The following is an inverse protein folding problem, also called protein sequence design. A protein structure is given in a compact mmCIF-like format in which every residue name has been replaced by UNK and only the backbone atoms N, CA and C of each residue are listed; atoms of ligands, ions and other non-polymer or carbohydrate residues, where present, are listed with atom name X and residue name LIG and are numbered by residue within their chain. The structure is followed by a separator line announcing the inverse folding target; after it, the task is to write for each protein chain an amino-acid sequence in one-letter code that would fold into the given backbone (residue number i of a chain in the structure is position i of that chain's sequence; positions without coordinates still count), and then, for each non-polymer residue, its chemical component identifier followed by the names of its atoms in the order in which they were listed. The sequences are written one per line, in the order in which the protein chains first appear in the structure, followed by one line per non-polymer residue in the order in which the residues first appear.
data_IF_500835146337
#
_entry.id   IF_500835146337
#
_cell.length_a   1.000
_cell.length_b   1.000
_cell.length_c   1.000
_cell.angle_alpha   90.00
_cell.angle_beta   90.00
_cell.angle_gamma   90.00
#
_symmetry.space_group_name_H-M   'P 1'
#
loop_
_entity.id
_entity.type
_entity.pdbx_description
1 polymer ?
#
# COMPACT_ATOMS: atom_id res chain seq x y z
N UNK A 1 -68.95 35.10 4.89
CA UNK A 1 -68.50 34.33 6.18
C UNK A 1 -67.35 33.95 6.90
N UNK A 2 -66.43 34.73 7.60
CA UNK A 2 -65.00 34.41 8.54
C UNK A 2 -63.73 34.98 7.70
N UNK A 3 -62.70 36.16 7.82
CA UNK A 3 -62.60 36.71 8.70
C UNK A 3 -60.76 36.02 8.79
N UNK A 4 -60.18 36.66 8.47
CA UNK A 4 -58.84 36.75 8.67
C UNK A 4 -58.20 36.67 10.57
N UNK A 5 -57.01 36.03 10.45
CA UNK A 5 -56.33 36.41 11.98
C UNK A 5 -54.79 35.50 12.09
N UNK A 6 -54.15 36.97 11.76
CA UNK A 6 -53.00 36.63 12.17
C UNK A 6 -52.49 36.52 13.20
N UNK A 7 -51.53 35.83 13.89
CA UNK A 7 -51.00 35.19 15.29
C UNK A 7 -49.85 35.59 15.65
N UNK A 8 -49.27 36.66 16.11
CA UNK A 8 -47.96 37.11 16.69
C UNK A 8 -47.69 35.88 18.01
N UNK A 9 -46.94 35.36 18.20
CA UNK A 9 -46.93 34.67 19.63
C UNK A 9 -45.69 35.48 20.03
N UNK A 10 -45.92 36.30 21.14
CA UNK A 10 -44.75 37.31 21.72
C UNK A 10 -44.43 36.91 22.91
N UNK A 11 -43.26 35.34 22.86
CA UNK A 11 -42.83 35.26 24.27
C UNK A 11 -41.34 35.18 23.66
N UNK A 12 -40.21 36.73 23.61
CA UNK A 12 -39.41 37.00 23.98
C UNK A 12 -38.77 35.85 25.32
N UNK A 13 -38.15 34.94 25.38
CA UNK A 13 -37.85 34.00 26.63
C UNK A 13 -36.29 33.87 26.46
N UNK A 14 -35.22 34.63 26.59
CA UNK A 14 -34.21 34.91 26.58
C UNK A 14 -33.85 33.42 27.56
N UNK A 15 -33.56 32.35 27.06
CA UNK A 15 -32.67 31.31 27.08
C UNK A 15 -31.53 31.30 26.59
N UNK A 16 -30.23 31.51 27.59
CA UNK A 16 -28.85 31.36 27.22
C UNK A 16 -29.27 30.05 26.97
N UNK A 17 -29.05 29.67 25.79
CA UNK A 17 -28.65 28.27 25.33
C UNK A 17 -27.38 28.77 24.74
N UNK A 18 -26.31 28.91 25.62
CA UNK A 18 -25.03 28.68 25.69
C UNK A 18 -25.17 26.74 24.76
N UNK A 19 -24.45 27.75 23.42
CA UNK A 19 -24.75 26.33 22.38
C UNK A 19 -23.61 25.39 23.57
N UNK A 20 -23.52 23.99 23.65
CA UNK A 20 -22.40 22.99 24.16
C UNK A 20 -21.53 23.51 23.42
N UNK A 21 -20.29 23.98 23.82
CA UNK A 21 -18.88 24.41 23.05
C UNK A 21 -18.73 22.77 23.23
N UNK A 22 -18.65 21.96 21.41
CA UNK A 22 -18.10 21.24 21.33
C UNK A 22 -16.53 21.08 21.77
N UNK A 23 -16.46 20.24 22.01
CA UNK A 23 -15.18 20.20 22.83
C UNK A 23 -14.34 20.21 21.40
N UNK A 24 -13.22 21.04 21.43
CA UNK A 24 -12.38 20.92 20.49
C UNK A 24 -11.77 19.77 20.23
N UNK A 25 -12.29 18.60 19.37
CA UNK A 25 -11.28 17.31 19.28
C UNK A 25 -10.04 17.73 18.87
N UNK A 26 -8.95 17.60 19.57
CA UNK A 26 -7.75 18.21 19.02
C UNK A 26 -7.83 17.06 17.82
N UNK A 27 -7.25 17.27 16.73
CA UNK A 27 -7.12 16.35 15.41
C UNK A 27 -5.70 15.71 16.25
N UNK A 28 -5.68 14.30 15.27
CA UNK A 28 -4.64 13.76 15.76
C UNK A 28 -3.14 14.93 14.64
N UNK A 29 -2.21 15.05 15.58
CA UNK A 29 -0.90 15.41 14.94
C UNK A 29 -0.22 14.51 14.01
N UNK A 30 0.26 14.88 12.91
CA UNK A 30 1.22 13.82 12.68
C UNK A 30 2.28 13.20 13.03
N UNK A 31 2.62 11.33 13.27
CA UNK A 31 3.08 10.76 14.04
C UNK A 31 4.34 10.21 12.85
N UNK A 32 5.82 10.56 13.61
CA UNK A 32 7.24 9.74 13.19
C UNK A 32 7.57 8.70 14.19
N UNK A 33 8.29 7.51 13.64
CA UNK A 33 9.09 6.79 13.95
C UNK A 33 10.34 6.36 13.43
N UNK A 34 11.41 6.68 14.19
CA UNK A 34 12.73 6.29 13.29
C UNK A 34 13.74 5.47 14.55
N UNK A 35 14.26 4.35 13.90
CA UNK A 35 15.33 3.52 14.38
C UNK A 35 16.13 2.85 13.25
N UNK A 36 17.37 2.90 14.40
CA UNK A 36 19.07 2.17 13.35
C UNK A 36 19.30 1.47 13.99
N UNK A 37 19.11 0.36 13.42
CA UNK A 37 20.04 -0.89 13.66
C UNK A 37 21.53 -1.37 13.17
N UNK A 38 22.80 -1.57 14.23
CA UNK A 38 24.19 -1.86 13.59
C UNK A 38 24.13 -3.38 12.80
N UNK A 39 24.02 -3.89 11.68
CA UNK A 39 24.27 -5.39 11.92
C UNK A 39 25.50 -6.01 12.14
N UNK A 40 25.56 -6.48 12.33
CA UNK A 40 26.97 -7.10 12.93
C UNK A 40 27.08 -8.75 11.87
N UNK A 41 25.82 -9.19 11.47
CA UNK A 41 26.60 -10.25 10.47
C UNK A 41 25.98 -10.30 9.33
N UNK A 42 25.88 -9.81 8.35
CA UNK A 42 25.32 -9.48 6.80
C UNK A 42 26.29 -10.34 6.29
N UNK A 43 24.80 -11.32 5.04
CA UNK A 43 25.76 -11.91 4.13
C UNK A 43 27.00 -11.93 3.54
N UNK A 44 28.14 -12.44 3.66
CA UNK A 44 29.34 -12.60 2.98
C UNK A 44 29.15 -11.58 1.19
N UNK A 45 27.97 -12.09 0.48
CA UNK A 45 27.88 -11.35 -0.94
C UNK A 45 27.09 -10.24 -0.35
N UNK A 46 26.83 -9.45 0.55
CA UNK A 46 26.35 -8.53 1.02
C UNK A 46 27.62 -7.31 1.33
N UNK A 47 28.42 -8.38 2.52
CA UNK A 47 29.33 -7.60 2.68
C UNK A 47 30.34 -7.06 1.32
N UNK A 48 30.71 -7.72 0.21
CA UNK A 48 31.17 -7.95 -1.07
C UNK A 48 31.02 -6.32 -1.76
N UNK A 49 29.54 -6.11 -1.62
CA UNK A 49 28.64 -5.21 -2.52
C UNK A 49 29.06 -3.79 -1.54
N UNK A 50 29.49 -3.41 -0.40
CA UNK A 50 29.45 -2.59 0.51
C UNK A 50 30.47 -2.66 1.23
N UNK A 51 31.45 -3.24 0.21
CA UNK A 51 32.68 -3.18 1.69
C UNK A 51 32.94 -1.44 2.74
N UNK A 52 33.38 -2.35 3.68
CA UNK A 52 33.90 -1.20 4.72
C UNK A 52 32.94 -0.39 5.21
N UNK A 53 31.65 -0.36 5.38
CA UNK A 53 30.61 -0.33 6.27
C UNK A 53 30.39 -0.73 7.43
N UNK A 54 29.90 -0.57 8.48
CA UNK A 54 28.77 -0.77 9.58
C UNK A 54 27.50 -0.77 8.91
N UNK A 55 27.07 -2.03 8.33
CA UNK A 55 25.69 -1.98 7.75
C UNK A 55 24.61 -1.55 9.03
N UNK A 56 24.26 0.04 8.40
CA UNK A 56 23.19 0.55 9.20
C UNK A 56 22.08 0.65 8.64
N UNK A 57 20.69 -0.35 9.35
CA UNK A 57 19.95 -0.13 8.68
C UNK A 57 19.02 0.91 9.30
N UNK A 58 18.08 1.53 8.65
CA UNK A 58 17.64 2.45 9.06
C UNK A 58 15.84 2.38 8.50
N UNK A 59 15.40 2.76 9.68
CA UNK A 59 13.93 2.53 9.95
C UNK A 59 13.18 3.93 9.95
N UNK A 60 12.31 4.14 9.18
CA UNK A 60 11.73 5.52 9.19
C UNK A 60 9.99 5.03 8.79
N UNK A 61 9.39 5.43 9.68
CA UNK A 61 7.53 5.57 9.94
C UNK A 61 6.97 7.03 9.98
N UNK A 62 6.19 7.58 9.22
CA UNK A 62 5.21 8.36 9.24
C UNK A 62 3.76 8.19 8.94
N UNK A 63 3.01 8.93 9.52
CA UNK A 63 1.86 8.66 9.98
C UNK A 63 1.14 10.06 9.99
N UNK A 64 0.39 10.49 8.47
CA UNK A 64 -0.81 11.44 9.00
C UNK A 64 -1.61 11.47 9.74
N UNK A 65 -2.28 12.62 10.36
CA UNK A 65 -3.22 12.75 10.93
C UNK A 65 -4.30 12.41 10.80
N UNK A 66 -4.67 12.30 9.21
CA UNK A 66 -5.91 11.49 8.36
C UNK A 66 -6.08 10.10 8.71
N UNK A 67 -4.82 9.35 9.07
CA UNK A 67 -4.76 8.18 8.98
C UNK A 67 -4.85 7.71 10.29
N UNK A 68 -4.56 8.48 11.32
CA UNK A 68 -4.39 8.42 12.81
C UNK A 68 -6.15 8.27 13.31
N UNK A 69 -6.63 9.36 12.68
CA UNK A 69 -8.35 9.68 12.91
C UNK A 69 -8.86 8.72 12.26
N UNK A 70 -8.57 8.20 11.53
CA UNK A 70 -8.79 6.44 11.01
C UNK A 70 -8.80 5.30 11.82
N UNK A 71 -7.96 5.23 12.17
CA UNK A 71 -7.74 4.91 13.61
C UNK A 71 -8.70 4.83 15.19
N UNK A 72 -8.02 6.10 15.25
CA UNK A 72 -9.13 6.47 16.61
C UNK A 72 -10.86 5.87 16.58
N UNK A 73 -11.04 6.12 15.46
CA UNK A 73 -12.18 5.62 14.81
C UNK A 73 -12.96 4.04 14.63
N UNK A 74 -11.91 3.29 15.27
CA UNK A 74 -11.64 2.07 15.29
C UNK A 74 -12.35 1.85 13.27
N UNK A 75 -11.96 2.03 12.64
CA UNK A 75 -12.04 2.06 11.33
C UNK A 75 -11.30 0.91 10.69
N UNK A 76 -11.86 -0.37 10.22
CA UNK A 76 -11.14 -1.44 9.69
C UNK A 76 -10.14 -0.96 8.33
N UNK A 77 -8.73 -1.63 8.34
CA UNK A 77 -8.27 -1.81 7.29
C UNK A 77 -8.18 -2.85 6.48
N UNK A 78 -7.20 -3.00 5.21
CA UNK A 78 -7.19 -4.49 5.30
C UNK A 78 -5.81 -4.47 4.63
N UNK A 79 -5.05 -5.71 4.95
CA UNK A 79 -3.43 -5.51 4.69
C UNK A 79 -3.47 -6.79 3.17
N UNK A 80 -2.86 -5.99 2.06
CA UNK A 80 -2.46 -6.97 0.65
C UNK A 80 -1.52 -7.94 1.25
N UNK A 81 -1.40 -8.68 0.20
CA UNK A 81 -0.30 -9.83 0.82
C UNK A 81 0.79 -9.06 0.68
N UNK A 82 1.55 -9.69 1.83
CA UNK A 82 3.75 -9.44 1.13
C UNK A 82 3.83 -9.98 0.11
N UNK A 83 4.54 -8.83 -1.05
CA UNK A 83 4.84 -9.52 -2.47
C UNK A 83 6.43 -9.16 -2.35
N UNK A 84 7.04 -10.51 -2.38
CA UNK A 84 8.04 -11.18 -2.94
C UNK A 84 8.77 -11.17 -4.26
N UNK A 85 9.89 -10.56 -4.75
CA UNK A 85 10.31 -10.38 -6.25
C UNK A 85 10.95 -11.76 -6.07
N UNK A 86 10.12 -12.92 -7.31
CA UNK A 86 11.29 -13.96 -7.89
C UNK A 86 13.09 -13.99 -8.65
N UNK A 87 12.96 -15.09 -8.18
CA UNK A 87 14.36 -15.00 -9.12
C UNK A 87 13.93 -14.89 -11.15
N UNK A 88 13.00 -15.14 -11.43
CA UNK A 88 12.77 -14.44 -12.89
C UNK A 88 11.45 -13.09 -12.67
N UNK A 89 12.13 -12.54 -11.63
CA UNK A 89 11.72 -10.82 -11.65
C UNK A 89 10.58 -11.03 -11.54
N UNK A 90 9.44 -11.58 -11.06
CA UNK A 90 8.31 -11.32 -11.11
C UNK A 90 7.91 -11.32 -9.33
N UNK A 91 6.34 -10.70 -9.22
CA UNK A 91 5.90 -10.68 -8.07
C UNK A 91 5.33 -11.55 -7.73
N UNK A 92 5.19 -12.09 -6.76
CA UNK A 92 4.65 -13.23 -6.12
C UNK A 92 4.17 -12.82 -4.67
N UNK A 93 2.58 -13.55 -4.16
CA UNK A 93 2.53 -13.47 -2.69
C UNK A 93 3.52 -14.02 -1.90
N UNK A 94 4.10 -14.12 -0.48
CA UNK A 94 4.54 -14.46 0.33
C UNK A 94 3.41 -14.39 1.40
N UNK A 95 3.48 -15.70 1.55
CA UNK A 95 2.32 -15.45 2.78
C UNK A 95 2.34 -16.04 4.03
N UNK A 96 3.50 -16.10 3.85
CA UNK A 96 4.32 -16.78 5.32
C UNK A 96 4.84 -15.46 5.70
N UNK A 97 5.55 -14.15 5.40
CA UNK A 97 5.68 -12.95 6.13
C UNK A 97 4.35 -11.96 5.86
N UNK A 98 3.55 -12.10 4.87
CA UNK A 98 1.97 -11.98 4.96
C UNK A 98 1.95 -12.04 6.38
N UNK A 99 1.30 -13.24 7.21
CA UNK A 99 1.09 -14.10 8.26
C UNK A 99 1.36 -13.21 9.48
N UNK A 100 2.60 -13.13 9.20
CA UNK A 100 3.77 -12.35 10.53
C UNK A 100 3.27 -10.98 10.98
N UNK A 101 3.54 -10.05 9.25
CA UNK A 101 3.14 -8.81 9.68
C UNK A 101 2.20 -8.72 9.94
N UNK A 102 0.64 -9.46 9.10
CA UNK A 102 -0.71 -9.27 9.83
C UNK A 102 -0.69 -9.29 11.51
N UNK A 103 -0.05 -10.27 11.94
CA UNK A 103 -0.06 -10.75 13.10
C UNK A 103 0.82 -9.53 14.42
N UNK A 104 1.56 -9.02 13.67
CA UNK A 104 2.01 -7.76 14.49
C UNK A 104 1.21 -6.81 14.16
N UNK A 105 0.77 -6.52 13.33
CA UNK A 105 0.31 -5.12 13.14
C UNK A 105 -1.71 -5.12 13.36
N UNK A 106 -2.25 -6.33 13.35
CA UNK A 106 -3.66 -6.39 14.01
C UNK A 106 -3.53 -6.45 15.45
N UNK A 107 -2.37 -5.64 16.31
CA UNK A 107 -2.16 -5.61 18.03
C UNK A 107 -2.75 -3.96 18.06
N UNK A 108 -2.56 -3.17 16.59
CA UNK A 108 -2.60 -1.70 17.13
C UNK A 108 -3.47 -1.22 15.75
N UNK A 109 -3.52 -1.57 14.91
CA UNK A 109 -4.38 -1.59 13.34
C UNK A 109 -5.43 -2.20 13.34
N UNK A 110 -6.55 -1.88 13.17
CA UNK A 110 -7.70 -3.07 13.36
C UNK A 110 -7.70 -3.38 12.39
N UNK A 111 -7.53 -4.59 11.63
CA UNK A 111 -7.74 -5.42 10.83
C UNK A 111 -8.78 -6.21 9.89
N UNK A 112 -9.55 -6.20 8.71
CA UNK A 112 -10.58 -6.91 8.18
C UNK A 112 -9.43 -8.71 8.06
N UNK A 113 -10.65 -9.40 8.24
CA UNK A 113 -10.00 -10.45 7.82
C UNK A 113 -9.30 -11.30 6.53
N UNK A 114 -8.43 -12.20 6.86
CA UNK A 114 -7.38 -13.00 6.25
C UNK A 114 -7.83 -12.87 4.56
N UNK A 115 -9.79 -13.67 5.06
CA UNK A 115 -10.04 -14.20 3.61
C UNK A 115 -10.02 -12.82 2.73
N UNK A 116 -10.19 -11.58 3.62
CA UNK A 116 -10.85 -10.56 2.65
C UNK A 116 -9.80 -9.85 1.55
N UNK A 117 -8.10 -10.22 2.42
CA UNK A 117 -7.32 -9.29 2.20
C UNK A 117 -6.69 -10.23 0.76
N UNK A 118 -6.88 -11.60 1.24
CA UNK A 118 -7.00 -12.90 -0.45
C UNK A 118 -7.87 -12.14 -1.85
N UNK A 119 -9.05 -11.86 -0.89
CA UNK A 119 -10.16 -11.76 -2.06
C UNK A 119 -9.92 -10.24 -2.94
N UNK A 120 -9.44 -9.37 -2.22
CA UNK A 120 -9.24 -8.19 -2.34
C UNK A 120 -7.59 -8.22 -3.62
N UNK A 121 -6.30 -8.94 -3.43
CA UNK A 121 -5.65 -9.03 -3.90
C UNK A 121 -5.84 -10.08 -5.43
N UNK A 122 -7.34 -10.53 -5.35
CA UNK A 122 -7.89 -11.74 -6.15
C UNK A 122 -8.03 -10.86 -7.09
N UNK A 123 -9.35 -9.63 -6.40
CA UNK A 123 -9.67 -8.61 -6.87
C UNK A 123 -8.47 -7.54 -8.09
N UNK A 124 -7.80 -7.22 -7.60
CA UNK A 124 -6.82 -6.41 -8.26
C UNK A 124 -6.31 -6.81 -9.04
N UNK A 125 -5.29 -8.23 -9.01
CA UNK A 125 -4.79 -9.04 -9.81
C UNK A 125 -5.88 -9.10 -11.26
N UNK A 126 -7.40 -9.23 -11.02
CA UNK A 126 -7.96 -9.85 -12.27
C UNK A 126 -8.39 -8.23 -12.64
N UNK A 127 -8.63 -7.03 -12.17
CA UNK A 127 -8.72 -6.14 -12.60
C UNK A 127 -8.02 -5.56 -13.98
N UNK A 128 -6.45 -6.12 -13.57
CA UNK A 128 -5.39 -6.03 -14.49
C UNK A 128 -5.69 -6.70 -15.31
N UNK A 129 -6.11 -8.11 -15.95
CA UNK A 129 -6.33 -8.25 -16.45
C UNK A 129 -7.98 -8.06 -17.37
N UNK A 130 -8.63 -7.64 -16.55
CA UNK A 130 -9.41 -7.09 -17.81
C UNK A 130 -9.02 -5.73 -18.37
N UNK A 131 -8.62 -4.52 -17.94
CA UNK A 131 -7.71 -3.36 -18.48
C UNK A 131 -7.33 -3.58 -20.22
N UNK A 132 -6.37 -5.12 -20.39
CA UNK A 132 -6.05 -5.20 -21.24
C UNK A 132 -5.17 -4.48 -22.05
N UNK A 133 -3.99 -3.86 -21.26
CA UNK A 133 -2.44 -3.25 -21.15
C UNK A 133 -2.00 -4.30 -22.42
N UNK A 134 -1.55 -2.84 -23.20
CA UNK A 134 -0.87 -2.61 -24.81
C UNK A 134 0.31 -4.00 -24.08
N UNK A 135 0.87 -4.86 -26.06
CA UNK A 135 2.05 -5.39 -25.81
C UNK A 135 1.69 -7.21 -24.98
N UNK A 136 0.72 -7.11 -25.01
CA UNK A 136 0.08 -8.69 -23.77
C UNK A 136 0.79 -9.76 -25.09
N UNK A 137 1.39 -10.63 -25.09
CA UNK A 137 1.73 -11.66 -25.89
C UNK A 137 1.18 -12.68 -25.58
N UNK A 138 0.67 -13.09 -24.92
CA UNK A 138 -0.65 -13.83 -23.89
C UNK A 138 -2.11 -13.40 -24.28
N UNK A 139 -2.77 -14.53 -25.12
CA UNK A 139 -3.86 -14.41 -24.81
C UNK A 139 -4.72 -14.49 -23.39
N UNK A 140 -4.99 -13.40 -22.94
CA UNK A 140 -6.03 -13.57 -21.70
C UNK A 140 -7.24 -13.42 -21.98
N UNK A 141 -7.73 -14.34 -21.38
CA UNK A 141 -9.70 -14.57 -22.18
C UNK A 141 -10.67 -13.35 -22.19
N UNK A 142 -10.15 -12.41 -20.78
CA UNK A 142 -10.65 -11.28 -20.76
C UNK A 142 -10.53 -10.24 -22.05
N UNK A 143 -8.75 -10.36 -22.42
CA UNK A 143 -8.67 -9.57 -23.57
C UNK A 143 -8.99 -10.31 -24.81
N UNK A 144 -9.08 -11.37 -25.20
CA UNK A 144 -9.67 -12.01 -26.13
C UNK A 144 -10.94 -11.63 -26.11
N UNK A 145 -11.88 -11.48 -25.53
CA UNK A 145 -13.09 -10.99 -25.18
C UNK A 145 -13.33 -10.14 -25.81
N UNK A 146 -12.52 -8.88 -25.60
CA UNK A 146 -12.60 -7.21 -25.75
C UNK A 146 -12.32 -6.96 -27.06
N UNK A 147 -11.29 -7.96 -27.52
CA UNK A 147 -11.10 -8.16 -29.32
C UNK A 147 -12.21 -8.23 -29.88
N UNK A 148 -13.22 -9.16 -29.67
CA UNK A 148 -14.64 -9.71 -30.00
C UNK A 148 -15.57 -9.07 -29.73
N UNK A 149 -15.96 -8.51 -28.81
CA UNK A 149 -16.79 -7.67 -28.45
C UNK A 149 -15.93 -6.04 -28.07
N UNK A 150 -16.17 -4.74 -28.88
CA UNK A 150 -15.48 -3.35 -28.78
C UNK A 150 -16.80 -2.85 -27.77
N UNK A 151 -16.95 -3.37 -26.52
CA UNK A 151 -18.16 -2.39 -25.90
C UNK A 151 -16.93 -0.85 -25.47
N UNK A 152 -17.44 0.19 -26.00
CA UNK A 152 -17.49 1.45 -26.32
C UNK A 152 -17.20 2.02 -25.15
N UNK A 153 -15.96 2.29 -24.13
CA UNK A 153 -16.34 2.83 -22.78
C UNK A 153 -16.00 2.13 -21.53
N UNK A 154 -15.35 1.12 -20.97
CA UNK A 154 -14.88 0.14 -20.56
C UNK A 154 -13.47 -0.05 -20.30
N UNK A 155 -13.05 0.80 -20.64
CA UNK A 155 -11.57 0.95 -20.13
C UNK A 155 -10.71 2.49 -20.35
N UNK A 156 -10.26 2.86 -19.10
CA UNK A 156 -9.84 4.63 -19.53
C UNK A 156 -8.20 4.39 -19.77
N UNK A 157 -7.43 4.20 -20.35
CA UNK A 157 -5.87 4.38 -20.97
C UNK A 157 -5.03 4.51 -19.87
N UNK A 158 -5.78 5.35 -18.82
CA UNK A 158 -4.83 6.01 -17.77
C UNK A 158 -4.49 4.97 -16.60
N UNK A 159 -4.95 4.09 -16.55
CA UNK A 159 -4.75 2.87 -15.07
C UNK A 159 -4.75 1.75 -16.17
N UNK A 160 -3.58 1.05 -15.21
CA UNK A 160 -3.43 -0.92 -15.09
C UNK A 160 -4.78 -1.27 -14.57
N UNK A 161 -5.52 -0.54 -14.25
CA UNK A 161 -6.28 -1.24 -13.44
C UNK A 161 -7.61 -1.05 -14.23
N UNK A 162 -9.15 -1.75 -13.93
CA UNK A 162 -10.05 -2.14 -13.98
C UNK A 162 -10.62 -1.35 -13.07
N UNK A 163 -10.54 0.20 -13.16
CA UNK A 163 -11.44 1.08 -11.48
C UNK A 163 -12.67 0.96 -11.08
N UNK A 164 -13.22 0.23 -12.21
CA UNK A 164 -14.88 0.27 -11.92
C UNK A 164 -15.26 -0.70 -11.44
N UNK A 165 -14.36 -1.55 -11.57
CA UNK A 165 -14.41 -3.27 -10.96
C UNK A 165 -13.88 -2.88 -9.19
N UNK A 166 -12.49 -2.12 -9.15
CA UNK A 166 -12.27 -2.25 -7.90
C UNK A 166 -13.28 -0.85 -6.93
N UNK A 167 -13.63 0.07 -7.43
CA UNK A 167 -14.72 1.04 -6.88
C UNK A 167 -15.99 0.21 -6.50
N UNK A 168 -16.47 -0.81 -7.35
CA UNK A 168 -17.45 -1.84 -6.84
C UNK A 168 -17.43 -2.59 -5.66
N UNK A 169 -16.15 -2.89 -5.41
CA UNK A 169 -15.32 -3.96 -4.32
C UNK A 169 -15.55 -3.11 -3.41
N UNK A 170 -15.03 -2.11 -3.22
CA UNK A 170 -14.90 -1.32 -1.98
C UNK A 170 -16.35 -0.69 -1.77
N UNK A 171 -17.22 -0.21 -2.77
CA UNK A 171 -18.64 -0.16 -2.37
C UNK A 171 -19.57 -1.57 -1.57
N UNK A 172 -19.20 -2.74 -1.61
CA UNK A 172 -19.14 -3.77 -1.34
C UNK A 172 -18.62 -4.07 0.29
N UNK A 173 -17.55 -3.39 0.48
CA UNK A 173 -16.91 -3.30 1.52
C UNK A 173 -16.98 -1.89 2.18
N UNK A 174 -17.63 -1.45 2.63
CA UNK A 174 -17.46 0.02 2.79
C UNK A 174 -16.87 -0.18 4.54
N UNK A 175 -17.42 -1.04 4.89
CA UNK A 175 -16.38 -1.04 6.62
C UNK A 175 -14.83 -0.65 6.18
N UNK A 176 -14.46 -0.82 5.32
CA UNK A 176 -13.17 -0.64 4.93
C UNK A 176 -12.57 0.50 4.77
N UNK A 177 -11.62 1.08 5.49
CA UNK A 177 -11.30 2.81 5.12
C UNK A 177 -9.82 3.03 5.22
N UNK A 178 -9.01 1.56 4.92
CA UNK A 178 -7.73 1.97 4.59
C UNK A 178 -6.63 0.72 4.01
N UNK A 179 -6.24 0.65 3.31
CA UNK A 179 -4.94 -1.00 2.85
C UNK A 179 -4.02 -0.26 2.98
N UNK A 180 -3.39 -1.27 3.70
CA UNK A 180 -1.70 -1.35 3.53
C UNK A 180 -1.10 -2.28 2.95
N UNK A 181 -0.36 -1.62 2.00
CA UNK A 181 -0.22 -2.67 0.73
C UNK A 181 1.56 -2.53 1.17
N UNK A 182 2.18 -2.86 0.11
CA UNK A 182 3.80 -2.87 -0.30
C UNK A 182 3.40 -1.43 -0.47
N UNK A 183 4.88 -0.77 -1.20
CA UNK A 183 4.68 0.91 -1.45
C UNK A 183 3.95 1.11 -2.71
N UNK A 184 2.97 1.83 -2.32
CA UNK A 184 1.89 2.97 -3.42
C UNK A 184 2.52 3.10 -4.99
N UNK A 185 3.50 3.41 -5.34
CA UNK A 185 4.12 3.39 -5.94
C UNK A 185 4.52 2.48 -6.83
N UNK A 186 5.11 0.92 -6.13
CA UNK A 186 4.79 0.02 -6.91
C UNK A 186 3.39 -0.85 -7.64
N UNK A 187 2.27 -0.40 -6.46
CA UNK A 187 0.83 -0.38 -6.66
C UNK A 187 0.76 0.21 -8.01
N UNK A 188 0.60 1.49 -8.11
CA UNK A 188 1.30 2.46 -9.12
C UNK A 188 1.50 1.88 -10.72
N UNK A 189 2.27 0.77 -10.61
CA UNK A 189 2.94 1.07 -11.90
C UNK A 189 3.24 -0.32 -12.75
N UNK A 190 3.34 -0.35 -13.88
CA UNK A 190 3.40 -1.17 -14.71
C UNK A 190 4.18 -2.69 -14.12
N UNK A 191 5.13 -2.92 -12.86
CA UNK A 191 5.29 -3.78 -12.68
C UNK A 191 4.41 -5.04 -12.32
N UNK A 192 3.32 -4.29 -11.63
CA UNK A 192 2.09 -5.05 -11.40
C UNK A 192 1.75 -6.41 -12.76
N UNK A 193 2.21 -5.61 -14.24
CA UNK A 193 1.73 -6.59 -14.76
C UNK A 193 2.68 -8.19 -14.54
N UNK A 194 3.66 -8.24 -14.34
CA UNK A 194 4.61 -9.35 -13.91
C UNK A 194 3.83 -9.46 -12.46
N UNK A 195 3.25 -9.63 -12.20
CA UNK A 195 2.40 -10.12 -11.17
C UNK A 195 1.86 -11.72 -10.99
N UNK A 196 1.50 -12.33 -10.15
CA UNK A 196 1.37 -13.55 -9.79
C UNK A 196 0.03 -13.67 -8.64
N UNK A 197 -1.18 -14.51 -9.06
CA UNK A 197 -2.17 -14.94 -8.06
C UNK A 197 -1.75 -15.86 -6.93
N UNK A 198 -0.89 -16.50 -6.87
CA UNK A 198 -0.14 -17.23 -5.54
C UNK A 198 1.78 -17.51 -6.70
N UNK A 199 2.06 -18.67 -5.37
CA UNK A 199 3.71 -18.50 -5.48
C UNK A 199 3.93 -19.45 -6.64
N UNK A 200 2.98 -20.47 -6.57
CA UNK A 200 2.76 -20.90 -8.45
C UNK A 200 1.91 -21.06 -9.42
N UNK A 201 1.29 -19.89 -9.16
CA UNK A 201 0.79 -19.73 -10.23
C UNK A 201 1.57 -18.90 -11.40
N UNK A 202 1.27 -19.04 -12.58
CA UNK A 202 1.59 -18.09 -13.98
C UNK A 202 1.42 -16.65 -13.53
N UNK A 203 2.29 -16.04 -14.08
CA UNK A 203 2.17 -14.58 -14.30
C UNK A 203 1.18 -14.20 -14.98
N UNK A 204 0.52 -13.05 -14.73
CA UNK A 204 -0.60 -12.27 -15.63
C UNK A 204 -0.46 -12.12 -16.79
N UNK A 205 0.68 -11.08 -16.80
CA UNK A 205 1.34 -11.00 -18.30
C UNK A 205 2.34 -11.37 -18.90
N UNK A 206 3.00 -12.01 -20.10
CA UNK A 206 4.48 -12.48 -20.42
C UNK A 206 4.77 -10.97 -20.54
N UNK A 207 5.73 -10.80 -20.11
CA UNK A 207 7.06 -9.43 -20.30
C UNK A 207 8.81 -10.40 -20.63
N UNK A 208 9.11 -9.68 -21.56
CA UNK A 208 10.26 -9.96 -21.37
C UNK A 208 11.15 -9.85 -20.03
N UNK A 209 12.81 -10.55 -20.01
CA UNK A 209 12.89 -10.61 -18.96
C UNK A 209 13.63 -8.91 -18.61
N UNK A 210 14.09 -7.83 -19.66
CA UNK A 210 14.45 -6.75 -19.33
C UNK A 210 13.57 -5.86 -19.18
N UNK A 211 12.33 -5.89 -19.65
CA UNK A 211 11.16 -5.24 -19.19
C UNK A 211 10.58 -5.27 -17.64
N UNK A 212 10.55 -6.86 -17.38
CA UNK A 212 10.89 -7.03 -16.04
C UNK A 212 11.57 -6.08 -15.41
N UNK A 213 13.00 -6.44 -15.57
CA UNK A 213 13.86 -5.86 -14.66
C UNK A 213 13.20 -4.48 -14.78
N UNK A 214 13.44 -3.82 -15.73
CA UNK A 214 13.03 -2.21 -15.59
C UNK A 214 12.04 -2.04 -15.15
N UNK A 215 11.19 -2.39 -14.99
CA UNK A 215 10.04 -2.11 -13.99
C UNK A 215 10.16 -2.44 -12.92
N UNK A 216 10.83 -3.42 -12.12
CA UNK A 216 10.96 -3.90 -10.85
C UNK A 216 12.05 -3.48 -10.06
N UNK A 217 13.39 -2.78 -10.71
CA UNK A 217 14.43 -2.42 -10.49
C UNK A 217 14.34 -1.33 -9.07
N UNK A 218 13.41 -0.19 -9.50
CA UNK A 218 13.37 0.71 -8.97
C UNK A 218 12.81 0.60 -7.23
N UNK A 219 11.98 -0.74 -6.87
CA UNK A 219 11.32 -1.20 -5.68
C UNK A 219 12.11 -1.66 -5.03
N UNK A 220 13.35 -2.02 -5.60
CA UNK A 220 14.47 -2.67 -4.83
C UNK A 220 15.44 -2.57 -4.26
N UNK A 221 16.04 -2.79 -3.38
CA UNK A 221 16.98 -2.42 -2.26
C UNK A 221 16.51 -1.81 -1.00
N UNK A 222 15.38 -1.98 -0.92
CA UNK A 222 14.40 -1.24 0.39
C UNK A 222 13.28 -2.22 0.43
N UNK A 223 12.42 -2.15 1.61
CA UNK A 223 11.07 -2.15 1.87
C UNK A 223 10.77 -1.12 2.19
N UNK A 224 9.56 -1.31 2.12
CA UNK A 224 8.14 0.09 2.19
C UNK A 224 6.67 -0.53 1.99
N UNK A 225 6.42 -0.19 3.06
CA UNK A 225 4.84 -0.52 3.26
C UNK A 225 4.04 0.88 3.36
N UNK A 226 2.74 1.16 2.42
CA UNK A 226 1.75 2.09 2.76
C UNK A 226 0.51 2.15 3.33
N UNK A 227 0.08 2.76 4.23
CA UNK A 227 -1.33 3.15 4.63
C UNK A 227 -2.06 3.18 3.58
N UNK A 228 -2.70 3.17 2.65
CA UNK A 228 -3.35 3.90 1.17
C UNK A 228 -4.92 4.10 1.25
N UNK A 229 -5.87 4.83 0.62
CA UNK A 229 -6.94 5.14 0.69
C UNK A 229 -7.13 5.59 -1.24
N UNK A 230 -8.24 4.73 -1.66
CA UNK A 230 -8.62 4.68 -2.83
C UNK A 230 -8.14 6.25 -3.70
N UNK A 231 -7.41 6.59 -4.67
CA UNK A 231 -7.41 7.74 -5.18
C UNK A 231 -8.83 8.28 -6.01
N UNK A 232 -8.21 9.51 -5.50
CA UNK A 232 -9.31 10.91 -5.89
C UNK A 232 -8.81 11.34 -7.41
N UNK A 233 -7.67 11.33 -7.55
CA UNK A 233 -6.69 11.72 -8.83
C UNK A 233 -6.94 10.80 -9.86
N UNK A 234 -7.52 10.98 -11.15
CA UNK A 234 -7.36 10.20 -12.42
C UNK A 234 -5.96 9.44 -12.56
N UNK A 235 -5.01 9.95 -12.03
CA UNK A 235 -3.57 9.44 -12.33
C UNK A 235 -2.81 8.10 -11.24
N UNK A 236 -3.71 8.20 -10.28
CA UNK A 236 -3.27 7.45 -9.29
C UNK A 236 -4.14 6.48 -8.44
N UNK A 237 -4.32 5.02 -8.94
CA UNK A 237 -5.23 4.41 -7.76
C UNK A 237 -5.09 4.22 -6.22
N UNK A 238 -4.00 4.68 -5.98
CA UNK A 238 -3.89 4.43 -4.62
C UNK A 238 -3.07 5.73 -4.58
N UNK A 239 -3.81 6.31 -3.04
CA UNK A 239 -3.34 7.20 -2.40
C UNK A 239 -2.51 7.22 -0.88
N UNK A 240 -1.24 7.35 -0.75
CA UNK A 240 -0.39 7.48 0.76
C UNK A 240 -1.06 8.30 1.45
N UNK A 241 -1.48 7.94 2.81
CA UNK A 241 -1.23 8.91 4.11
C UNK A 241 -0.76 8.48 5.01
N UNK A 242 0.26 7.44 4.43
CA UNK A 242 1.45 6.95 5.86
C UNK A 242 2.11 5.89 5.25
N UNK A 243 3.05 5.42 5.65
CA UNK A 243 4.36 5.09 5.13
C UNK A 243 5.22 4.37 6.43
N UNK A 244 5.89 3.26 6.21
CA UNK A 244 7.03 2.74 7.04
C UNK A 244 8.16 1.90 5.96
N UNK A 245 9.15 2.66 6.17
CA UNK A 245 10.44 2.21 4.84
C UNK A 245 11.71 1.49 6.10
N UNK A 246 12.54 1.11 5.07
CA UNK A 246 13.08 0.38 5.71
C UNK A 246 14.28 -0.20 4.67
N UNK A 247 15.60 0.71 4.65
CA UNK A 247 16.50 0.69 3.96
C UNK A 247 17.81 0.83 4.65
N UNK A 248 18.85 0.18 3.65
CA UNK A 248 20.45 0.88 4.14
C UNK A 248 20.62 1.72 3.66
N UNK A 249 21.28 2.56 4.72
CA UNK A 249 21.68 3.78 4.27
C UNK A 249 23.02 4.24 3.48
N UNK A 250 23.78 2.98 3.28
CA UNK A 250 25.23 2.78 2.45
C UNK A 250 24.59 2.68 1.28
N UNK A 251 23.35 1.77 1.21
CA UNK A 251 23.02 1.47 -0.31
C UNK A 251 22.29 2.38 -0.98
N UNK A 252 21.81 3.17 -0.28
CA UNK A 252 20.79 4.58 -0.93
C UNK A 252 21.81 5.46 -1.17
N UNK A 253 23.11 5.76 -0.48
CA UNK A 253 24.34 6.43 -0.77
C UNK A 253 25.05 6.33 -1.91
N UNK A 254 25.35 4.97 -1.97
CA UNK A 254 25.82 4.54 -3.41
C UNK A 254 25.05 4.38 -4.66
N UNK A 255 23.73 4.30 -4.43
CA UNK A 255 23.14 3.97 -5.57
C UNK A 255 22.67 5.81 -5.88
N UNK A 256 22.56 6.71 -4.83
CA UNK A 256 22.67 8.09 -5.20
C UNK A 256 24.04 8.54 -5.94
N UNK A 257 25.12 8.47 -5.46
CA UNK A 257 26.33 8.49 -6.48
C UNK A 257 26.50 7.37 -7.46
N UNK A 258 26.28 6.74 -7.70
CA UNK A 258 26.84 5.79 -9.01
C UNK A 258 25.47 5.47 -9.94
N UNK A 259 24.33 6.16 -9.58
CA UNK A 259 23.23 5.79 -10.22
C UNK A 259 22.35 4.45 -10.37
N UNK A 260 21.50 4.60 -10.68
CA UNK A 260 20.63 3.13 -10.41
C UNK A 260 21.34 1.59 -10.54
N UNK A 261 22.43 1.76 -11.95
CA UNK A 261 23.16 1.09 -12.25
C UNK A 261 23.72 -0.12 -11.83
N UNK A 262 24.47 0.23 -10.35
CA UNK A 262 25.72 -0.03 -10.07
C UNK A 262 25.48 -1.04 -9.23
N UNK A 263 24.55 -1.85 -9.06
CA UNK A 263 24.16 -3.16 -8.45
C UNK A 263 23.64 -3.58 -9.36
N UNK A 264 23.55 -4.67 -9.60
CA UNK A 264 23.17 -6.07 -10.37
C UNK A 264 21.31 -6.47 -9.57
N UNK A 265 20.18 -6.58 -9.94
CA UNK A 265 19.21 -6.38 -10.23
C UNK A 265 19.14 -8.11 -9.15
N UNK A 266 19.78 -9.10 -8.65
CA UNK A 266 19.71 -10.45 -8.05
C UNK A 266 19.99 -9.92 -6.91
N UNK A 267 21.33 -9.14 -6.93
CA UNK A 267 21.87 -8.83 -5.28
C UNK A 267 20.64 -8.01 -4.84
N UNK A 268 20.25 -6.94 -5.44
CA UNK A 268 19.05 -6.30 -5.47
C UNK A 268 17.83 -6.92 -4.30
N UNK A 269 17.25 -8.21 -5.60
CA UNK A 269 16.26 -9.05 -5.06
C UNK A 269 16.82 -9.90 -3.61
N UNK A 270 18.05 -10.64 -3.47
CA UNK A 270 18.70 -10.71 -2.35
C UNK A 270 18.51 -10.21 -0.96
N UNK A 271 19.24 -8.61 -1.47
CA UNK A 271 18.81 -7.35 -0.04
C UNK A 271 17.21 -7.13 0.50
N UNK A 272 16.20 -7.70 -0.48
CA UNK A 272 14.79 -7.32 0.04
C UNK A 272 14.70 -8.40 0.37
N UNK A 273 15.10 -9.91 0.29
CA UNK A 273 14.37 -11.03 0.94
C UNK A 273 15.17 -10.81 2.58
N UNK A 274 16.47 -10.15 2.73
CA UNK A 274 17.37 -10.00 3.95
C UNK A 274 16.48 -9.37 4.60
N UNK A 275 16.01 -7.85 4.20
CA UNK A 275 15.36 -6.34 4.83
C UNK A 275 13.83 -7.35 5.54
N UNK A 276 13.53 -7.88 4.79
CA UNK A 276 11.71 -8.81 4.86
C UNK A 276 11.70 -8.96 6.58
N UNK A 277 12.29 -9.58 7.44
CA UNK A 277 12.66 -9.82 9.04
C UNK A 277 12.68 -8.70 9.63
N UNK A 278 13.89 -8.12 9.35
CA UNK A 278 14.10 -6.60 9.94
C UNK A 278 12.69 -5.47 10.20
N UNK A 279 11.98 -5.81 8.40
CA UNK A 279 10.93 -4.64 8.62
C UNK A 279 9.81 -5.00 9.36
N UNK A 280 9.41 -6.45 9.79
CA UNK A 280 8.43 -6.96 10.46
C UNK A 280 8.98 -6.42 11.84
N UNK A 281 10.66 -6.54 12.55
CA UNK A 281 10.44 -5.95 13.87
C UNK A 281 10.34 -4.67 13.83
N UNK A 282 10.81 -3.73 12.76
CA UNK A 282 10.44 -2.40 12.37
C UNK A 282 9.13 -1.61 12.99
N UNK A 283 8.00 -2.91 12.14
CA UNK A 283 6.69 -2.79 12.58
C UNK A 283 6.33 -2.72 14.10
N UNK A 284 6.97 -4.17 14.33
CA UNK A 284 6.85 -4.43 16.19
C UNK A 284 6.48 -3.64 17.14
N UNK A 285 7.72 -2.95 16.72
CA UNK A 285 8.55 -1.61 17.38
C UNK A 285 7.56 -0.45 17.39
N UNK A 286 7.57 0.05 16.00
CA UNK A 286 6.68 1.01 15.44
C UNK A 286 5.66 0.98 16.49
N UNK A 287 5.06 -0.06 16.12
CA UNK A 287 3.13 -0.01 16.66
C UNK A 287 3.50 -0.01 18.20
N UNK A 288 4.54 -0.91 18.75
CA UNK A 288 4.47 -0.01 20.50
C UNK A 288 4.76 0.97 20.99
N UNK A 289 4.93 1.45 19.89
CA UNK A 289 6.01 3.42 20.18
C UNK A 289 5.00 4.50 20.02
N UNK A 290 3.95 3.77 19.31
CA UNK A 290 2.26 4.60 18.90
C UNK A 290 1.55 4.97 20.25
N UNK A 291 1.28 6.16 20.15
CA UNK A 291 0.61 6.72 21.67
C UNK A 291 -0.73 5.60 21.95
N UNK A 292 -1.08 5.45 23.25
CA UNK A 292 -2.16 4.81 23.40
C UNK A 292 -3.93 5.62 23.16
N UNK A 293 -3.64 7.04 23.31
CA UNK A 293 -4.23 7.70 23.73
C UNK A 293 -5.21 8.03 22.63
N UNK A 294 -4.90 7.31 21.33
CA UNK A 294 -6.05 7.09 20.02
C UNK A 294 -7.19 6.17 20.03
N UNK A 295 -7.45 5.93 21.19
CA UNK A 295 -8.77 4.75 21.61
C UNK A 295 -9.85 5.69 22.06
#
# INVERSE_FOLDING_TARGET
MTSSCSVLDWFDTKSDITEPVKPVVEKPSDWTFFHEWQVENVNPSMQSLVPGASMTLTGQCFFSADILERLESNSKGLLVPVIKVTNDLTLSPDLENSARLYKVLRSKFPLGGVGDSLTFYQTLLSSIEHTCPANMTRDIDSCQFKKWMSFAGLGDESSIYDESRLKRWYKSHSSLKYIIMGSSDLFNSDALLSARYSANSRVITEQSLSVRENNIRPYLGKIRFDWVVPGKDENKTFNSLGSCTLSWKQLEEKRRLNGSGWIDTESLVEINKMLLPYFIELMSDATKAMPEEHR
#
